data_IF_698383531643
#
_entry.id   IF_698383531643
#
_cell.length_a   1.000
_cell.length_b   1.000
_cell.length_c   1.000
_cell.angle_alpha   90.00
_cell.angle_beta   90.00
_cell.angle_gamma   90.00
#
_symmetry.space_group_name_H-M   'P 1'
#
loop_
_entity.id
_entity.type
_entity.pdbx_description
1 polymer ?
#
# COMPACT_ATOMS: atom_id res chain seq x y z
N UNK A 1 -40.60 8.98 -0.27
CA UNK A 1 -39.21 8.53 -0.53
C UNK A 1 -38.31 10.44 -0.82
N UNK A 2 -38.33 10.81 -0.05
CA UNK A 2 -38.36 12.34 0.03
C UNK A 2 -36.46 12.56 0.67
N UNK A 3 -35.90 13.23 -0.32
CA UNK A 3 -34.84 14.41 0.68
C UNK A 3 -33.50 14.25 1.50
N UNK A 4 -32.66 12.83 0.53
CA UNK A 4 -31.83 12.88 1.15
C UNK A 4 -30.72 13.61 -0.23
N UNK A 5 -31.25 14.93 -0.65
CA UNK A 5 -30.48 16.08 -1.51
C UNK A 5 -30.84 17.25 -0.83
N UNK A 6 -30.92 17.30 0.58
CA UNK A 6 -30.79 18.85 0.96
C UNK A 6 -29.73 18.99 1.90
N UNK A 7 -29.06 17.84 2.19
CA UNK A 7 -27.32 18.37 3.29
C UNK A 7 -26.49 18.70 1.59
N UNK A 8 -27.10 20.45 1.86
CA UNK A 8 -26.11 21.00 0.63
C UNK A 8 -24.43 21.69 1.48
N UNK A 9 -24.42 20.29 1.90
CA UNK A 9 -22.73 19.96 2.15
C UNK A 9 -21.68 20.41 1.11
N UNK A 10 -21.76 21.58 -0.02
CA UNK A 10 -21.47 21.71 -0.71
C UNK A 10 -19.73 21.95 0.08
N UNK A 11 -19.05 20.39 0.54
CA UNK A 11 -17.99 20.18 0.50
C UNK A 11 -16.86 21.01 0.47
N UNK A 12 -16.77 22.41 0.17
CA UNK A 12 -15.50 22.94 -1.00
C UNK A 12 -14.32 21.91 -0.25
N UNK A 13 -13.95 20.90 -1.75
CA UNK A 13 -12.76 19.91 -1.59
C UNK A 13 -11.04 20.85 -1.48
N UNK A 14 -10.97 20.78 -0.04
CA UNK A 14 -9.41 21.36 0.40
C UNK A 14 -8.30 20.79 -0.34
N UNK A 15 -8.44 21.57 -1.69
CA UNK A 15 -7.37 21.26 -2.99
C UNK A 15 -5.73 21.29 -2.18
N UNK A 16 -5.51 21.85 -1.17
CA UNK A 16 -4.23 22.11 -0.97
C UNK A 16 -4.19 20.58 -0.03
N UNK A 17 -4.91 20.82 0.64
CA UNK A 17 -4.63 19.27 1.43
C UNK A 17 -4.55 17.69 0.74
N UNK A 18 -5.87 17.56 -0.71
CA UNK A 18 -5.83 16.58 -1.32
C UNK A 18 -4.17 16.52 -1.85
N UNK A 19 -3.92 17.27 -2.71
CA UNK A 19 -2.17 17.92 -3.23
C UNK A 19 -1.13 17.22 -2.25
N UNK A 20 -0.97 17.21 -1.36
CA UNK A 20 -0.19 17.25 -0.18
C UNK A 20 -0.56 15.59 0.08
N UNK A 21 -1.73 14.96 0.47
CA UNK A 21 -1.68 13.69 0.74
C UNK A 21 -1.49 12.99 -0.55
N UNK A 22 -1.69 13.03 -1.93
CA UNK A 22 -1.08 12.58 -3.27
C UNK A 22 0.38 12.28 -3.24
N UNK A 23 1.18 13.60 -2.83
CA UNK A 23 2.59 13.64 -3.14
C UNK A 23 2.88 12.94 -2.11
N UNK A 24 2.26 12.77 -0.78
CA UNK A 24 2.80 11.85 0.08
C UNK A 24 2.94 10.28 -0.50
N UNK A 25 1.39 10.03 -0.98
CA UNK A 25 1.31 8.82 -1.76
C UNK A 25 2.72 8.61 -2.84
N UNK A 26 2.73 9.15 -3.76
CA UNK A 26 3.67 9.47 -4.53
C UNK A 26 5.23 9.27 -4.15
N UNK A 27 5.84 9.42 -2.73
CA UNK A 27 6.73 9.00 -2.13
C UNK A 27 6.81 7.97 -1.54
N UNK A 28 5.60 7.15 -1.22
CA UNK A 28 5.46 6.00 -0.45
C UNK A 28 5.60 4.96 -1.65
N UNK A 29 4.88 5.17 -2.65
CA UNK A 29 5.05 4.21 -3.82
C UNK A 29 6.49 4.11 -4.68
N UNK A 30 7.08 5.26 -4.32
CA UNK A 30 9.14 4.77 -4.32
C UNK A 30 9.19 4.26 -3.46
N UNK A 31 9.40 4.52 -2.08
CA UNK A 31 9.80 3.46 -1.34
C UNK A 31 9.57 2.19 -1.53
N UNK A 32 8.40 2.03 -1.47
CA UNK A 32 7.37 0.53 -1.91
C UNK A 32 8.24 -0.07 -3.29
N UNK A 33 8.81 0.45 -4.27
CA UNK A 33 9.55 0.04 -4.99
C UNK A 33 10.77 -0.33 -4.91
N UNK A 34 11.36 0.61 -3.97
CA UNK A 34 12.54 0.52 -3.87
C UNK A 34 12.98 -0.88 -2.63
N UNK A 35 11.67 -1.19 -1.98
CA UNK A 35 11.84 -2.54 -0.92
C UNK A 35 11.59 -3.22 -1.73
N UNK A 36 10.92 -3.58 -3.31
CA UNK A 36 10.54 -4.72 -3.79
C UNK A 36 11.87 -4.47 -4.69
N UNK A 37 12.53 -3.90 -5.28
CA UNK A 37 13.53 -3.89 -5.85
C UNK A 37 14.46 -4.95 -5.20
N UNK A 38 15.00 -4.28 -3.56
CA UNK A 38 15.89 -4.94 -3.02
C UNK A 38 15.61 -6.59 -2.68
N UNK A 39 13.91 -6.99 -2.60
CA UNK A 39 14.26 -8.75 -2.54
C UNK A 39 14.15 -9.27 -4.36
N UNK A 40 13.71 -8.35 -5.38
CA UNK A 40 14.24 -8.77 -6.34
C UNK A 40 15.73 -9.06 -6.85
N UNK A 41 16.43 -8.17 -6.41
CA UNK A 41 18.03 -8.39 -6.51
C UNK A 41 18.59 -9.98 -6.10
N UNK A 42 17.80 -10.82 -5.27
CA UNK A 42 17.94 -12.18 -4.71
C UNK A 42 18.27 -12.70 -5.69
N UNK A 43 19.09 -13.96 -6.11
CA UNK A 43 19.46 -15.29 -7.14
C UNK A 43 18.49 -15.91 -6.99
N UNK A 44 17.45 -16.09 -8.33
CA UNK A 44 16.34 -17.29 -8.39
C UNK A 44 17.21 -18.37 -8.67
N UNK A 45 16.69 -19.75 -8.08
CA UNK A 45 17.01 -20.69 -8.93
C UNK A 45 16.40 -21.48 -10.23
N UNK A 46 16.82 -21.22 -11.26
CA UNK A 46 16.37 -21.84 -12.37
C UNK A 46 15.88 -23.34 -12.34
N UNK A 47 16.60 -24.48 -11.58
CA UNK A 47 15.85 -25.33 -10.99
C UNK A 47 13.90 -25.31 -10.70
N UNK A 48 13.65 -24.22 -10.21
CA UNK A 48 12.42 -24.17 -9.79
C UNK A 48 11.44 -23.46 -10.36
N UNK A 49 10.15 -23.92 -10.53
CA UNK A 49 9.10 -23.20 -11.48
C UNK A 49 7.89 -22.16 -10.48
N UNK A 50 7.82 -21.34 -11.06
CA UNK A 50 6.77 -20.71 -10.52
C UNK A 50 6.59 -20.10 -9.26
N UNK A 51 6.06 -20.26 -7.50
CA UNK A 51 6.49 -19.68 -6.95
C UNK A 51 7.39 -20.24 -5.59
N UNK A 52 7.61 -21.43 -6.22
CA UNK A 52 9.31 -21.81 -5.33
C UNK A 52 10.46 -20.72 -6.58
N UNK A 53 10.39 -20.72 -7.23
CA UNK A 53 11.46 -19.80 -7.78
C UNK A 53 11.70 -18.49 -7.29
N UNK A 54 10.27 -18.22 -7.01
CA UNK A 54 10.17 -16.81 -6.16
C UNK A 54 10.92 -16.75 -4.76
N UNK A 55 10.53 -17.92 -4.59
CA UNK A 55 10.78 -17.82 -2.64
C UNK A 55 12.04 -18.22 -2.91
N UNK A 56 12.99 -18.64 -3.39
CA UNK A 56 14.52 -19.36 -3.72
C UNK A 56 15.21 -17.67 -3.99
N UNK A 57 14.29 -16.54 -4.74
CA UNK A 57 15.41 -15.05 -4.35
C UNK A 57 15.27 -14.47 -2.93
N UNK A 58 14.51 -15.20 -2.41
CA UNK A 58 13.86 -14.39 -0.75
C UNK A 58 15.08 -14.83 0.19
N UNK A 59 15.22 -16.50 -0.19
CA UNK A 59 16.04 -16.94 0.70
C UNK A 59 17.62 -16.63 0.45
N UNK A 60 17.77 -16.36 -0.68
CA UNK A 60 18.92 -15.85 -1.36
C UNK A 60 19.79 -14.75 -0.61
N UNK A 61 18.84 -13.92 -0.62
CA UNK A 61 18.73 -12.21 0.03
C UNK A 61 19.19 -12.22 1.30
N UNK A 62 19.97 -11.45 1.51
CA UNK A 62 20.61 -11.12 2.66
C UNK A 62 19.83 -10.82 4.04
N UNK A 63 20.12 -11.24 5.14
CA UNK A 63 19.45 -10.81 6.23
C UNK A 63 19.13 -9.15 6.30
N UNK A 64 20.25 -8.62 5.95
CA UNK A 64 19.78 -6.79 6.58
C UNK A 64 18.99 -6.63 5.15
N UNK A 65 19.60 -6.73 3.69
CA UNK A 65 18.39 -6.41 2.67
C UNK A 65 17.29 -7.51 3.09
N UNK A 66 16.35 -8.15 3.55
CA UNK A 66 15.71 -8.65 3.64
C UNK A 66 14.94 -7.96 4.89
N UNK A 67 15.60 -7.21 6.00
CA UNK A 67 14.66 -5.88 7.14
C UNK A 67 14.96 -4.75 6.21
N UNK A 68 15.71 -4.31 5.96
CA UNK A 68 15.30 -2.97 5.00
C UNK A 68 14.60 -3.32 3.82
N UNK A 69 13.84 -4.24 3.43
CA UNK A 69 13.12 -3.94 2.27
C UNK A 69 11.77 -4.43 2.81
N UNK A 70 11.61 -5.04 4.36
CA UNK A 70 10.79 -4.94 5.04
C UNK A 70 10.07 -3.43 6.00
N UNK A 71 11.10 -3.11 6.61
CA UNK A 71 11.51 -1.27 6.73
C UNK A 71 10.34 -0.70 5.67
N UNK A 72 10.97 -0.02 4.51
CA UNK A 72 10.81 0.07 3.76
C UNK A 72 9.54 -0.22 3.34
N UNK A 73 9.08 -1.49 3.08
CA UNK A 73 7.73 -1.64 2.56
C UNK A 73 6.61 -1.18 3.63
N UNK A 74 6.98 -1.66 4.44
CA UNK A 74 6.32 -1.16 5.83
C UNK A 74 5.51 0.32 6.04
N UNK A 75 7.14 1.18 6.04
CA UNK A 75 6.63 2.88 5.94
C UNK A 75 6.00 3.00 4.52
N UNK A 76 5.97 2.32 3.52
CA UNK A 76 5.54 2.63 2.40
C UNK A 76 4.17 2.08 2.45
N UNK A 77 3.44 0.85 3.05
CA UNK A 77 2.22 0.74 3.08
C UNK A 77 1.24 1.80 4.02
N UNK A 78 2.20 2.43 4.81
CA UNK A 78 1.36 3.32 6.07
C UNK A 78 1.36 4.98 5.33
N UNK A 79 2.20 4.93 4.52
CA UNK A 79 2.27 6.20 4.01
C UNK A 79 1.31 6.16 2.76
N UNK A 80 1.07 5.46 1.49
CA UNK A 80 -0.09 4.98 0.99
C UNK A 80 -1.49 4.91 1.07
N UNK A 81 -1.23 4.41 2.74
CA UNK A 81 -2.80 4.89 3.28
C UNK A 81 -3.30 5.97 3.65
N UNK A 82 -2.33 7.46 3.77
CA UNK A 82 -2.61 8.26 3.15
C UNK A 82 -3.12 9.05 2.39
N UNK A 83 -2.57 8.36 1.31
CA UNK A 83 -2.51 8.92 -0.38
C UNK A 83 -3.98 8.38 -0.47
N UNK A 84 -4.42 7.01 0.16
CA UNK A 84 -6.06 7.09 -0.07
C UNK A 84 -6.86 7.10 0.27
N UNK A 85 -6.83 7.88 1.63
CA UNK A 85 -7.85 8.97 1.87
C UNK A 85 -7.78 10.16 1.26
N UNK A 86 -6.52 10.81 0.62
CA UNK A 86 -6.85 11.42 -0.31
C UNK A 86 -7.58 11.45 -1.18
N UNK A 87 -8.04 10.50 -2.18
CA UNK A 87 -8.67 9.71 -3.12
C UNK A 87 -10.21 9.68 -2.97
N UNK A 88 -10.38 8.69 -1.31
CA UNK A 88 -11.41 8.26 -0.51
C UNK A 88 -12.09 9.99 -0.97
N UNK A 89 -11.43 11.19 -0.53
CA UNK A 89 -12.04 12.07 -0.15
C UNK A 89 -13.07 12.68 -1.61
N UNK A 90 -11.92 12.72 -2.93
CA UNK A 90 -12.29 13.09 -4.18
C UNK A 90 -13.33 11.59 -4.71
N UNK A 91 -13.62 10.82 -4.24
CA UNK A 91 -14.59 9.80 -4.87
C UNK A 91 -15.53 10.01 -3.97
N UNK A 92 -16.05 10.42 -2.53
CA UNK A 92 -16.55 10.81 -1.67
C UNK A 92 -17.65 12.00 -2.11
N UNK A 93 -16.93 12.96 -2.86
CA UNK A 93 -17.33 14.39 -3.48
C UNK A 93 -18.37 14.37 -4.63
N UNK A 94 -17.99 13.27 -5.40
CA UNK A 94 -18.06 12.87 -6.95
C UNK A 94 -19.64 11.58 -6.29
N UNK A 95 -19.13 11.00 -5.80
CA UNK A 95 -20.13 9.35 -5.61
C UNK A 95 -20.19 8.55 -4.57
N UNK A 96 -20.99 8.95 -3.28
CA UNK A 96 -20.69 8.28 -2.24
C UNK A 96 -20.86 6.39 -2.23
N UNK A 97 -20.92 6.14 -2.94
CA UNK A 97 -21.49 4.81 -3.12
C UNK A 97 -20.46 4.01 -3.58
N UNK A 98 -19.55 4.68 -4.37
CA UNK A 98 -18.55 4.15 -5.09
C UNK A 98 -17.24 4.49 -4.26
N UNK A 99 -17.53 5.69 -3.08
CA UNK A 99 -16.33 5.83 -2.16
C UNK A 99 -16.47 4.68 -0.88
N UNK A 100 -17.64 4.20 -0.86
CA UNK A 100 -17.95 3.10 0.39
C UNK A 100 -17.21 1.93 -0.35
N UNK A 101 -17.31 1.53 -1.16
CA UNK A 101 -16.96 0.89 -1.72
C UNK A 101 -15.33 0.47 -2.27
N UNK A 102 -14.49 1.95 -2.66
CA UNK A 102 -13.42 1.98 -2.52
C UNK A 102 -12.50 2.06 -1.49
N UNK A 103 -13.32 2.58 -0.22
CA UNK A 103 -12.75 2.59 1.05
C UNK A 103 -12.57 0.78 1.45
N UNK A 104 -13.63 0.05 1.48
CA UNK A 104 -13.46 -1.01 1.81
C UNK A 104 -12.51 -2.49 0.80
N UNK A 105 -12.07 -1.79 -0.30
CA UNK A 105 -10.91 -2.35 -1.00
C UNK A 105 -9.87 -2.18 -0.94
N UNK A 106 -9.70 -1.10 -0.26
CA UNK A 106 -8.31 -0.69 0.15
C UNK A 106 -8.13 -1.18 1.75
N UNK A 107 -9.22 -1.11 2.30
CA UNK A 107 -8.88 -1.54 3.49
C UNK A 107 -8.44 -3.03 4.13
N UNK A 108 -9.05 -4.02 3.17
CA UNK A 108 -8.11 -4.82 2.68
C UNK A 108 -7.12 -4.97 2.22
N UNK A 109 -6.08 -4.41 0.83
CA UNK A 109 -5.17 -4.33 0.74
C UNK A 109 -4.42 -3.84 1.62
N UNK A 110 -4.41 -3.15 2.23
CA UNK A 110 -3.63 -2.72 3.72
C UNK A 110 -3.49 -3.44 4.29
N UNK A 111 -4.37 -4.30 4.69
CA UNK A 111 -4.12 -5.46 5.74
C UNK A 111 -3.43 -6.29 5.06
N UNK A 112 -3.21 -6.75 3.91
CA UNK A 112 -3.21 -7.84 3.15
C UNK A 112 -1.60 -7.67 3.33
N UNK A 113 -0.97 -6.48 2.88
CA UNK A 113 0.25 -5.81 2.89
C UNK A 113 0.72 -5.90 3.46
N UNK A 114 -0.05 -5.31 4.65
CA UNK A 114 0.61 -5.17 6.30
C UNK A 114 1.25 -6.51 6.97
N UNK A 115 -0.16 -7.57 7.10
CA UNK A 115 0.51 -8.51 6.82
C UNK A 115 1.76 -9.43 6.42
N UNK A 116 1.76 -9.44 5.48
CA UNK A 116 2.90 -9.73 4.04
C UNK A 116 4.32 -9.03 4.91
N UNK A 117 4.52 -7.83 4.81
CA UNK A 117 5.78 -7.36 5.56
C UNK A 117 5.85 -7.27 7.41
N UNK A 118 5.24 -7.98 8.06
CA UNK A 118 5.19 -8.65 9.27
C UNK A 118 5.45 -9.92 9.37
N UNK A 119 4.97 -11.23 8.15
CA UNK A 119 5.44 -12.24 8.38
C UNK A 119 7.01 -12.18 8.06
N UNK A 120 7.48 -11.48 7.41
CA UNK A 120 8.97 -11.81 6.58
C UNK A 120 9.84 -11.19 7.85
N UNK A 121 9.19 -10.24 8.65
CA UNK A 121 9.96 -9.58 10.08
C UNK A 121 9.99 -11.20 11.14
N UNK A 122 8.34 -11.26 10.79
CA UNK A 122 8.69 -12.63 12.05
C UNK A 122 9.87 -13.79 11.90
N UNK A 123 10.14 -14.39 10.09
CA UNK A 123 10.57 -15.60 10.04
C UNK A 123 12.19 -15.12 11.15
N UNK A 124 12.51 -14.39 11.70
CA UNK A 124 14.27 -13.41 12.21
C UNK A 124 13.90 -13.97 13.74
N UNK A 125 12.74 -14.33 14.49
CA UNK A 125 12.47 -14.62 15.98
C UNK A 125 12.60 -15.71 15.84
N UNK A 126 12.38 -16.69 14.86
CA UNK A 126 12.34 -18.47 15.04
C UNK A 126 13.82 -18.57 14.49
#
# INVERSE_FOLDING_TARGET
MSDFNDIGISRELDWPRIKKLLTIGLFASVLHLAGDLILGWGVEDDALEGVLQMLSAYTSTSDSGLFAAALLGLFGVVLEGLAYFGVYRLMAAKSPKYAHRYRSGIFGYLMFCACGSMCRCARRCF
#
